data_IF_635711200793
#
_entry.id   IF_635711200793
#
_cell.length_a   1.000
_cell.length_b   1.000
_cell.length_c   1.000
_cell.angle_alpha   90.00
_cell.angle_beta   90.00
_cell.angle_gamma   90.00
#
_symmetry.space_group_name_H-M   'P 1'
#
loop_
_entity.id
_entity.type
_entity.pdbx_description
1 polymer ?
#
# COMPACT_ATOMS: atom_id res chain seq x y z
N UNK A 1 -11.30 -2.93 15.68
CA UNK A 1 -11.63 -1.78 15.10
C UNK A 1 -13.38 -1.49 14.92
N UNK A 2 -13.79 -0.14 14.79
CA UNK A 2 -15.02 0.07 14.32
C UNK A 2 -15.51 0.25 13.03
N UNK A 3 -16.71 0.04 12.47
CA UNK A 3 -16.96 -0.86 10.55
C UNK A 3 -16.79 0.29 10.02
N UNK A 4 -16.69 1.70 10.53
CA UNK A 4 -16.29 2.94 10.05
C UNK A 4 -14.90 2.70 9.53
N UNK A 5 -13.82 2.69 10.91
CA UNK A 5 -12.45 2.16 10.96
C UNK A 5 -12.21 1.56 9.85
N UNK A 6 -12.72 0.56 8.92
CA UNK A 6 -12.43 -0.45 8.30
C UNK A 6 -12.42 -0.51 6.70
N UNK A 7 -14.36 -0.07 6.92
CA UNK A 7 -14.69 0.80 5.52
C UNK A 7 -13.58 1.73 5.21
N UNK A 8 -13.34 2.53 6.05
CA UNK A 8 -12.57 4.08 5.45
C UNK A 8 -10.75 2.75 5.23
N UNK A 9 -10.35 2.36 5.74
CA UNK A 9 -9.33 1.47 5.29
C UNK A 9 -9.20 0.79 3.91
N UNK A 10 -10.40 0.12 3.98
CA UNK A 10 -10.92 -0.45 2.32
C UNK A 10 -10.80 0.11 1.79
N UNK A 11 -11.34 1.47 1.82
CA UNK A 11 -11.70 2.76 0.63
C UNK A 11 -10.43 3.27 0.14
N UNK A 12 -9.11 3.34 1.25
CA UNK A 12 -8.29 3.70 0.88
C UNK A 12 -7.35 2.71 0.05
N UNK A 13 -8.03 1.52 0.41
CA UNK A 13 -6.78 0.51 -0.25
C UNK A 13 -7.29 -0.12 -1.83
N UNK A 14 -8.48 0.42 -2.71
CA UNK A 14 -8.55 0.12 -3.20
C UNK A 14 -10.10 0.72 -4.40
N UNK A 15 -10.89 1.84 -3.56
CA UNK A 15 -11.54 2.89 -4.52
C UNK A 15 -11.72 4.08 -4.52
N UNK A 16 -10.56 4.80 -3.11
CA UNK A 16 -10.22 6.30 -3.47
C UNK A 16 -9.99 6.46 -5.02
N UNK A 17 -9.27 6.24 -5.54
CA UNK A 17 -8.75 6.47 -7.05
C UNK A 17 -9.32 6.48 -8.12
N UNK A 18 -10.51 5.33 -7.73
CA UNK A 18 -11.42 5.22 -9.00
C UNK A 18 -12.60 6.19 -8.77
N UNK A 19 -12.95 7.19 -7.83
CA UNK A 19 -13.81 8.03 -7.07
C UNK A 19 -13.67 9.67 -8.78
N UNK A 20 -14.96 9.42 -9.25
CA UNK A 20 -15.32 10.38 -10.76
C UNK A 20 -14.20 11.70 -9.99
N UNK A 21 -14.37 12.54 -9.16
CA UNK A 21 -13.58 13.65 -8.14
C UNK A 21 -11.96 13.32 -8.58
N UNK A 22 -11.47 12.00 -8.78
CA UNK A 22 -10.32 11.70 -8.23
C UNK A 22 -9.70 11.03 -9.97
N UNK A 23 -10.47 10.54 -10.42
CA UNK A 23 -10.10 9.51 -11.81
C UNK A 23 -9.71 10.64 -12.56
N UNK A 24 -10.00 11.60 -12.68
CA UNK A 24 -9.19 12.54 -13.79
C UNK A 24 -7.67 13.20 -13.81
N UNK A 25 -7.25 12.91 -12.27
CA UNK A 25 -6.03 13.31 -12.21
C UNK A 25 -5.17 12.29 -12.42
N UNK A 26 -3.40 12.67 -13.07
CA UNK A 26 -2.25 11.27 -12.33
C UNK A 26 -2.21 11.61 -11.69
N UNK A 27 -1.83 12.43 -10.46
CA UNK A 27 -1.28 12.54 -9.39
C UNK A 27 -2.12 13.36 -8.34
N UNK A 28 -1.81 12.06 -7.10
CA UNK A 28 -2.75 12.34 -5.89
C UNK A 28 -1.79 12.31 -4.68
N UNK A 29 -2.47 13.75 -4.01
CA UNK A 29 -1.63 13.81 -2.27
C UNK A 29 -2.89 13.87 -1.46
N UNK A 30 -2.52 12.59 -0.54
CA UNK A 30 -3.39 12.39 0.14
C UNK A 30 -3.08 13.37 1.80
N UNK A 31 -3.63 14.04 1.77
CA UNK A 31 -3.85 14.88 3.42
C UNK A 31 -4.77 14.32 4.42
N UNK A 32 -4.53 14.07 5.81
CA UNK A 32 -5.50 13.57 6.33
C UNK A 32 -5.76 15.06 7.66
N UNK A 33 -6.70 14.64 8.12
CA UNK A 33 -7.10 15.76 8.86
C UNK A 33 -6.27 16.37 10.14
N UNK A 34 -5.18 15.65 10.76
CA UNK A 34 -4.59 15.99 11.80
C UNK A 34 -2.75 16.46 11.33
N UNK A 35 -2.73 16.33 9.92
CA UNK A 35 -1.63 16.72 9.46
C UNK A 35 -0.98 18.13 9.65
N UNK A 36 0.12 18.27 10.14
CA UNK A 36 0.77 19.78 9.97
C UNK A 36 2.00 19.86 9.22
N UNK A 37 2.13 20.72 8.40
CA UNK A 37 3.43 21.39 7.85
C UNK A 37 4.58 22.28 8.69
N UNK A 38 5.09 21.87 9.05
CA UNK A 38 6.36 22.77 9.91
C UNK A 38 6.97 23.37 9.52
N UNK A 39 7.41 23.61 7.79
CA UNK A 39 8.20 23.74 7.16
C UNK A 39 7.40 24.42 5.95
N UNK A 40 7.36 25.23 5.17
CA UNK A 40 7.06 25.73 3.82
C UNK A 40 7.60 24.65 2.85
N UNK A 41 7.04 24.40 1.55
CA UNK A 41 7.11 23.41 0.79
C UNK A 41 7.36 24.46 -0.30
N UNK A 42 8.84 24.98 -0.93
CA UNK A 42 9.04 25.79 -1.93
C UNK A 42 8.75 25.28 -3.64
N UNK A 43 8.59 24.12 -3.70
CA UNK A 43 8.93 23.38 -5.00
C UNK A 43 7.60 22.82 -5.13
N UNK A 44 6.89 22.94 -6.61
CA UNK A 44 5.98 21.81 -6.62
C UNK A 44 6.24 20.35 -6.76
N UNK A 45 5.46 19.62 -5.99
CA UNK A 45 6.14 18.31 -5.33
C UNK A 45 5.65 17.39 -6.22
N UNK A 46 5.15 17.41 -7.47
CA UNK A 46 4.45 16.41 -8.11
C UNK A 46 5.24 16.61 -9.65
N UNK A 47 5.92 18.11 -9.80
CA UNK A 47 6.87 18.16 -10.30
C UNK A 47 8.51 17.34 -9.59
N UNK A 48 8.78 17.31 -8.76
CA UNK A 48 9.73 17.16 -7.97
C UNK A 48 9.54 15.13 -8.44
N UNK A 49 8.49 14.77 -7.95
CA UNK A 49 7.87 13.55 -8.18
C UNK A 49 8.66 12.89 -9.68
N UNK A 50 8.40 13.20 -10.53
CA UNK A 50 8.40 13.47 -12.10
C UNK A 50 9.58 13.18 -12.48
N UNK A 51 10.22 14.36 -12.07
CA UNK A 51 11.97 14.49 -12.33
C UNK A 51 13.14 13.63 -11.52
N UNK A 52 12.33 12.64 -10.36
CA UNK A 52 13.01 12.30 -9.65
C UNK A 52 12.30 10.20 -10.19
N UNK A 53 11.91 10.63 -11.06
CA UNK A 53 10.91 8.93 -11.85
C UNK A 53 10.43 8.14 -11.03
N UNK A 54 9.70 8.94 -9.53
CA UNK A 54 9.25 8.20 -8.65
C UNK A 54 8.03 8.10 -8.54
N UNK A 55 7.27 6.92 -8.40
CA UNK A 55 5.79 6.94 -8.11
C UNK A 55 4.97 7.05 -7.03
N UNK A 56 5.84 7.50 -5.93
CA UNK A 56 5.32 6.90 -4.56
C UNK A 56 5.91 7.61 -3.86
N UNK A 57 5.40 8.43 -2.73
CA UNK A 57 6.43 9.24 -2.07
C UNK A 57 5.80 9.27 -0.66
N UNK A 58 6.61 9.71 0.93
CA UNK A 58 6.44 9.36 1.76
C UNK A 58 7.08 9.57 2.61
N UNK A 59 6.84 10.48 4.25
CA UNK A 59 7.48 11.68 5.27
C UNK A 59 7.97 10.26 6.27
N UNK A 60 7.82 9.35 6.85
CA UNK A 60 7.62 8.35 7.44
C UNK A 60 7.30 7.04 7.24
N UNK A 61 8.57 6.47 7.72
CA UNK A 61 7.64 4.52 7.94
C UNK A 61 7.71 4.55 9.58
N UNK A 62 6.75 3.23 9.95
CA UNK A 62 6.43 2.79 11.14
C UNK A 62 5.90 1.78 11.22
N UNK A 63 5.94 0.47 12.16
CA UNK A 63 5.57 -0.73 12.68
C UNK A 63 3.94 -0.74 12.53
N UNK A 64 3.47 -1.26 11.87
CA UNK A 64 2.09 -1.98 12.69
C UNK A 64 1.79 -2.73 13.46
N UNK A 65 0.75 -3.19 14.09
CA UNK A 65 0.69 -4.09 15.53
C UNK A 65 0.41 -5.25 14.80
N UNK A 66 0.88 -6.35 14.77
CA UNK A 66 0.27 -7.94 14.64
C UNK A 66 -0.89 -8.40 14.78
N UNK A 67 -1.84 -7.95 15.78
CA UNK A 67 -3.07 -8.27 16.01
C UNK A 67 -4.05 -7.43 15.07
N UNK A 68 -3.68 -6.73 14.85
CA UNK A 68 -4.39 -5.39 13.51
C UNK A 68 -5.05 -6.37 12.39
N UNK A 69 -3.71 -6.96 11.62
CA UNK A 69 -4.37 -8.08 10.37
C UNK A 69 -3.40 -9.20 10.45
N UNK A 70 -4.18 -10.09 11.75
CA UNK A 70 -3.09 -11.12 12.12
C UNK A 70 -3.21 -12.71 10.40
N UNK A 71 -4.01 -12.38 9.93
CA UNK A 71 -3.81 -13.46 8.44
C UNK A 71 -3.29 -12.44 7.00
N UNK A 72 -3.01 -11.16 7.10
CA UNK A 72 -2.14 -10.31 5.96
C UNK A 72 -1.70 -10.86 5.52
N UNK A 73 -0.09 -10.81 6.27
CA UNK A 73 1.04 -11.44 5.79
C UNK A 73 0.63 -13.46 5.26
N UNK A 74 -0.14 -14.13 5.88
CA UNK A 74 0.09 -15.21 4.74
C UNK A 74 -0.61 -14.84 3.67
N UNK A 75 -1.99 -13.80 3.93
CA UNK A 75 -2.09 -13.91 2.59
C UNK A 75 -1.59 -13.03 1.34
N UNK A 76 -0.80 -11.77 2.03
CA UNK A 76 0.38 -11.74 0.91
C UNK A 76 1.17 -12.79 0.54
N UNK A 77 1.80 -14.04 1.11
CA UNK A 77 2.55 -14.59 1.17
C UNK A 77 2.10 -15.48 -0.45
N UNK A 78 0.82 -16.35 0.12
CA UNK A 78 -0.06 -16.87 -0.86
C UNK A 78 -0.39 -16.21 -1.88
N UNK A 79 -0.66 -14.72 -1.66
CA UNK A 79 -0.78 -14.15 -3.66
C UNK A 79 0.58 -14.04 -3.95
N UNK A 80 1.71 -13.84 -3.93
CA UNK A 80 3.01 -13.35 -4.14
C UNK A 80 3.59 -15.09 -4.96
N UNK A 81 2.84 -16.21 -4.08
CA UNK A 81 3.38 -17.78 -5.11
C UNK A 81 2.87 -17.61 -5.87
N UNK A 82 1.31 -17.28 -5.99
CA UNK A 82 0.18 -18.06 -6.96
C UNK A 82 -0.05 -17.05 -8.46
N UNK A 83 0.24 -15.72 -7.72
CA UNK A 83 0.78 -14.63 -9.43
C UNK A 83 1.89 -13.73 -9.31
N UNK A 84 3.04 -15.13 -9.37
CA UNK A 84 4.55 -14.40 -8.99
C UNK A 84 4.73 -14.15 -10.31
N UNK A 85 3.80 -14.30 -11.72
CA UNK A 85 3.54 -13.81 -13.25
C UNK A 85 3.54 -11.86 -13.12
N UNK A 86 2.58 -11.93 -12.10
CA UNK A 86 2.27 -10.17 -11.84
C UNK A 86 3.58 -9.30 -11.31
N UNK A 87 4.46 -9.89 -10.32
CA UNK A 87 5.32 -9.24 -9.64
C UNK A 87 6.68 -9.34 -10.68
N UNK A 88 6.73 -7.94 -11.05
CA UNK A 88 8.19 -7.47 -11.84
C UNK A 88 9.89 -7.77 -11.02
N UNK A 89 10.59 -8.11 -11.54
CA UNK A 89 11.84 -8.38 -11.16
C UNK A 89 12.08 -8.09 -10.52
N UNK A 90 13.30 -7.94 -9.76
CA UNK A 90 14.27 -6.52 -8.76
C UNK A 90 13.26 -6.10 -7.84
N UNK A 91 12.34 -6.36 -7.29
CA UNK A 91 11.32 -6.03 -6.45
C UNK A 91 11.84 -6.34 -4.69
N UNK A 92 12.40 -5.20 -4.24
CA UNK A 92 12.31 -5.43 -3.58
C UNK A 92 11.56 -5.92 -1.95
N UNK A 93 11.49 -7.36 -1.82
CA UNK A 93 11.27 -7.96 -0.91
C UNK A 93 11.22 -8.06 0.69
N UNK A 94 12.53 -7.86 0.69
CA UNK A 94 12.91 -7.47 1.85
C UNK A 94 12.62 -6.61 3.15
N UNK A 95 12.08 -5.61 2.68
CA UNK A 95 11.16 -4.49 3.10
C UNK A 95 10.26 -4.65 4.00
N UNK A 96 9.58 -6.13 3.53
CA UNK A 96 8.47 -6.68 3.76
C UNK A 96 8.35 -7.77 4.53
N UNK A 97 9.36 -8.86 4.35
CA UNK A 97 9.97 -9.67 4.71
C UNK A 97 11.35 -9.82 5.37
N UNK A 98 11.09 -10.69 6.47
CA UNK A 98 12.39 -11.15 7.37
C UNK A 98 12.89 -12.59 6.42
N UNK A 99 12.00 -13.37 5.92
CA UNK A 99 12.26 -14.23 5.19
C UNK A 99 11.61 -14.17 3.41
N UNK A 100 12.54 -13.86 3.11
CA UNK A 100 12.10 -13.53 1.57
C UNK A 100 11.65 -15.01 0.60
N UNK A 101 12.33 -16.07 0.70
CA UNK A 101 12.28 -17.20 0.45
C UNK A 101 11.07 -17.61 0.78
N UNK A 102 10.79 -17.81 1.76
CA UNK A 102 9.54 -18.44 2.49
C UNK A 102 8.61 -17.82 2.06
N UNK A 103 8.36 -16.35 2.04
CA UNK A 103 7.40 -15.36 1.37
C UNK A 103 6.68 -15.61 -0.02
N UNK A 104 8.01 -16.28 -1.03
CA UNK A 104 7.62 -16.28 -2.17
C UNK A 104 7.27 -17.45 -2.84
N UNK A 105 7.39 -18.63 -1.37
CA UNK A 105 6.96 -19.64 -1.60
C UNK A 105 5.23 -20.15 -1.32
N UNK A 106 4.72 -18.89 -0.63
CA UNK A 106 3.57 -18.76 0.34
C UNK A 106 3.44 -19.65 1.39
N UNK A 107 4.52 -19.70 1.71
CA UNK A 107 4.50 -20.06 3.61
C UNK A 107 5.11 -19.84 4.85
N UNK A 108 4.81 -18.16 4.07
CA UNK A 108 5.46 -17.42 5.47
C UNK A 108 3.81 -16.61 6.32
N UNK A 109 4.69 -16.41 7.67
CA UNK A 109 3.42 -15.96 8.41
C UNK A 109 3.71 -14.76 8.95
N UNK A 110 2.98 -14.38 10.15
CA UNK A 110 3.36 -12.78 10.92
C UNK A 110 4.80 -12.80 11.51
N UNK A 111 5.14 -14.05 11.92
CA UNK A 111 6.47 -13.70 12.35
C UNK A 111 7.42 -13.74 11.35
N UNK A 112 7.34 -13.72 10.25
CA UNK A 112 8.05 -13.66 9.21
C UNK A 112 8.33 -12.23 8.26
N UNK A 113 7.02 -11.26 9.07
CA UNK A 113 6.64 -10.00 8.37
C UNK A 113 7.52 -9.23 9.92
N UNK A 114 8.10 -7.82 8.36
CA UNK A 114 8.56 -7.02 9.37
C UNK A 114 7.94 -5.55 10.35
N UNK A 115 6.61 -5.71 9.78
CA UNK A 115 5.57 -4.66 10.17
C UNK A 115 6.02 -3.60 9.68
N UNK A 116 6.94 -3.27 8.58
CA UNK A 116 6.96 -2.49 8.37
C UNK A 116 5.96 -1.58 7.57
N UNK A 117 5.38 -0.13 7.71
CA UNK A 117 4.58 0.44 6.54
C UNK A 117 5.01 1.70 6.39
N UNK A 118 4.48 2.32 4.92
CA UNK A 118 4.72 3.80 4.63
C UNK A 118 3.27 4.05 5.65
N UNK A 119 3.82 5.31 6.30
CA UNK A 119 2.36 6.30 7.20
C UNK A 119 1.82 6.50 6.09
N UNK A 120 0.45 6.36 5.55
CA UNK A 120 -0.04 6.64 4.54
C UNK A 120 -1.11 7.90 4.80
N UNK A 121 -0.98 8.62 5.97
CA UNK A 121 -1.87 9.68 6.44
C UNK A 121 -1.14 10.95 5.43
N UNK A 122 -0.22 10.59 5.44
CA UNK A 122 1.07 11.78 4.31
C UNK A 122 1.30 10.63 2.69
N UNK A 123 0.56 10.78 1.55
CA UNK A 123 1.37 10.14 0.67
C UNK A 123 0.89 10.93 -0.38
N UNK A 124 2.25 10.94 -1.48
CA UNK A 124 2.23 11.46 -2.71
C UNK A 124 2.35 10.38 -3.92
N UNK A 125 1.02 9.85 -4.86
CA UNK A 125 1.49 9.01 -5.27
C UNK A 125 1.41 9.06 -6.83
N UNK A 126 1.22 8.28 -7.79
CA UNK A 126 1.36 8.39 -9.15
C UNK A 126 0.15 7.39 -9.27
N UNK A 127 -1.09 8.03 -10.16
CA UNK A 127 -2.50 6.97 -10.60
C UNK A 127 -2.23 5.50 -10.90
N UNK A 128 -1.09 6.00 -11.89
CA UNK A 128 -0.73 4.10 -12.44
C UNK A 128 -0.53 2.87 -11.58
N UNK A 129 0.39 3.47 -10.22
CA UNK A 129 0.69 2.35 -8.80
C UNK A 129 -0.96 2.33 -9.04
N UNK A 130 -1.73 2.90 -8.82
CA UNK A 130 -3.72 2.49 -8.11
C UNK A 130 -3.95 1.19 -9.70
N UNK A 131 -3.68 1.92 -10.86
CA UNK A 131 -4.24 1.41 -11.91
C UNK A 131 -3.25 0.12 -12.67
N UNK A 132 -2.13 -0.24 -12.22
CA UNK A 132 -1.40 -1.21 -12.13
C UNK A 132 -2.22 -2.77 -11.95
N UNK A 133 -2.20 -3.58 -13.13
CA UNK A 133 -2.53 -5.08 -12.87
C UNK A 133 -2.29 -5.92 -11.64
N UNK A 134 -0.60 -5.14 -11.06
CA UNK A 134 -0.41 -6.34 -10.17
C UNK A 134 -1.30 -5.24 -8.99
N UNK A 135 -1.28 -3.82 -8.49
CA UNK A 135 -1.95 -3.76 -7.08
C UNK A 135 -3.60 -3.95 -7.45
N UNK A 136 -4.17 -4.04 -8.62
CA UNK A 136 -5.67 -4.12 -8.87
C UNK A 136 -5.76 -6.05 -8.52
N UNK A 137 -5.62 -6.76 -9.11
CA UNK A 137 -5.17 -8.02 -8.88
C UNK A 137 -5.29 -8.58 -7.15
N UNK A 138 -3.86 -7.85 -6.29
CA UNK A 138 -3.42 -8.15 -5.18
C UNK A 138 -4.63 -7.27 -4.37
N UNK A 139 -5.45 -6.42 -4.53
CA UNK A 139 -6.44 -5.62 -3.66
C UNK A 139 -7.69 -6.31 -4.06
N UNK A 140 -7.95 -6.94 -4.92
CA UNK A 140 -8.74 -8.13 -5.01
C UNK A 140 -8.82 -9.15 -5.06
N UNK A 141 -7.68 -9.70 -4.38
CA UNK A 141 -7.39 -10.69 -3.74
C UNK A 141 -7.57 -10.94 -2.37
N UNK A 142 -7.14 -9.58 -1.69
CA UNK A 142 -6.73 -9.71 -0.06
C UNK A 142 -8.83 -9.23 0.07
N UNK A 143 -9.17 -8.47 -0.65
CA UNK A 143 -10.72 -8.22 -0.64
C UNK A 143 -11.71 -9.45 -0.64
N UNK A 144 -11.39 -10.09 -1.28
CA UNK A 144 -11.68 -11.66 -1.04
C UNK A 144 -11.90 -12.30 0.21
N UNK A 145 -10.46 -11.85 0.90
CA UNK A 145 -9.97 -13.26 1.56
C UNK A 145 -10.81 -12.11 3.06
N UNK A 146 -11.30 -11.49 2.64
CA UNK A 146 -12.21 -11.00 3.96
C UNK A 146 -11.90 -9.97 5.28
N UNK A 147 -10.45 -9.68 4.95
CA UNK A 147 -9.43 -9.44 6.19
C UNK A 147 -9.87 -7.74 6.40
N UNK A 148 -10.55 -7.06 5.43
CA UNK A 148 -11.28 -5.47 5.97
C UNK A 148 -12.34 -5.50 5.63
N UNK A 149 -13.17 -6.88 5.56
CA UNK A 149 -14.99 -6.72 5.47
C UNK A 149 -15.68 -7.22 6.31
N UNK A 150 -15.38 -7.85 7.49
CA UNK A 150 -16.39 -8.25 9.10
C UNK A 150 -15.74 -7.57 10.38
#
# INVERSE_FOLDING_TARGET
FTLGYRSMCRFFSGFFWRHPAIAKYDWIWRLDSDIRFHCDVPYDPFIRMRDANALYSFVQISPDTPFVQPSLPSNVSSFLASHSHLIPEGVNHAFQWHNVNKALRGEAGVNDWTLMNFYNNWEISHRSLWTSPVYTAFFEYLDKAGGTSL
#
